data_IF_553214827335
#
_entry.id   IF_553214827335
#
_cell.length_a   1.000
_cell.length_b   1.000
_cell.length_c   1.000
_cell.angle_alpha   90.00
_cell.angle_beta   90.00
_cell.angle_gamma   90.00
#
_symmetry.space_group_name_H-M   'P 1'
#
loop_
_entity.id
_entity.type
_entity.pdbx_description
1 polymer ?
#
# COMPACT_ATOMS: atom_id res chain seq x y z
N UNK A 1 -1.50 -9.93 13.64
CA UNK A 1 -0.25 -9.73 13.07
C UNK A 1 0.30 -11.60 11.98
N UNK A 2 -0.45 -12.18 12.79
CA UNK A 2 -0.46 -13.65 11.94
C UNK A 2 -1.07 -14.15 10.79
N UNK A 3 -2.29 -14.28 10.55
CA UNK A 3 -2.95 -14.51 8.94
C UNK A 3 -2.89 -13.18 8.37
N UNK A 4 -3.16 -11.62 9.19
CA UNK A 4 -3.10 -10.81 8.26
C UNK A 4 -1.80 -10.34 7.67
N UNK A 5 -0.88 -10.79 8.51
CA UNK A 5 0.63 -10.56 7.49
C UNK A 5 0.88 -11.56 6.83
N UNK A 6 0.48 -12.60 6.69
CA UNK A 6 0.62 -13.67 5.92
C UNK A 6 -0.18 -13.02 4.71
N UNK A 7 -1.03 -13.22 4.55
CA UNK A 7 -2.44 -12.23 3.41
C UNK A 7 -1.79 -11.27 2.89
N UNK A 8 -1.03 -10.31 3.38
CA UNK A 8 -0.20 -9.33 2.84
C UNK A 8 1.47 -9.50 2.10
N UNK A 9 1.82 -10.45 2.99
CA UNK A 9 2.90 -11.43 2.33
C UNK A 9 2.81 -12.28 0.89
N UNK A 10 1.48 -12.96 0.99
CA UNK A 10 0.97 -13.51 -0.03
C UNK A 10 0.70 -12.58 -0.88
N UNK A 11 0.20 -11.48 -1.10
CA UNK A 11 -0.53 -10.65 -1.97
C UNK A 11 0.64 -9.74 -2.36
N UNK A 12 1.56 -9.38 -1.61
CA UNK A 12 2.86 -8.47 -2.30
C UNK A 12 3.38 -9.72 -3.58
N UNK A 13 3.44 -11.32 -3.41
CA UNK A 13 4.42 -12.04 -4.08
C UNK A 13 2.66 -12.13 -5.32
N UNK A 14 1.73 -11.94 -4.93
CA UNK A 14 0.88 -12.14 -6.16
C UNK A 14 0.99 -10.88 -7.03
N UNK A 15 1.09 -9.52 -6.60
CA UNK A 15 1.13 -8.43 -7.34
C UNK A 15 2.41 -8.17 -8.29
N UNK A 16 3.72 -8.88 -7.59
CA UNK A 16 4.98 -8.64 -8.19
C UNK A 16 5.38 -9.66 -9.47
N UNK A 17 4.71 -10.90 -9.04
CA UNK A 17 4.32 -12.15 -10.24
C UNK A 17 3.75 -11.64 -10.97
N UNK A 18 2.16 -10.71 -11.13
CA UNK A 18 1.74 -10.65 -12.14
C UNK A 18 2.08 -9.87 -12.89
N UNK A 19 3.03 -8.66 -12.59
CA UNK A 19 3.39 -7.44 -12.51
C UNK A 19 4.63 -7.59 -13.49
N UNK A 20 5.17 -8.78 -13.36
CA UNK A 20 6.27 -9.37 -14.26
C UNK A 20 5.77 -10.19 -15.70
N UNK A 21 4.84 -11.16 -15.31
CA UNK A 21 4.35 -11.56 -16.31
C UNK A 21 3.64 -11.04 -17.12
N UNK A 22 3.14 -9.30 -16.95
CA UNK A 22 2.27 -8.64 -18.38
C UNK A 22 3.05 -7.62 -18.77
N UNK A 23 4.46 -7.68 -17.86
CA UNK A 23 5.37 -6.38 -18.32
C UNK A 23 5.58 -6.46 -19.57
N UNK A 24 5.73 -6.96 -20.58
CA UNK A 24 6.51 -6.79 -21.89
C UNK A 24 5.10 -6.99 -23.10
N UNK A 25 3.78 -7.97 -22.55
CA UNK A 25 3.02 -8.04 -23.81
C UNK A 25 1.59 -7.39 -23.15
N UNK A 26 1.33 -6.36 -22.33
CA UNK A 26 0.39 -5.43 -21.53
C UNK A 26 0.81 -3.89 -21.64
N UNK A 27 0.16 -2.57 -21.02
CA UNK A 27 0.61 -1.62 -20.71
C UNK A 27 -0.02 -1.13 -18.91
N UNK A 28 -0.73 -2.85 -18.71
CA UNK A 28 -0.64 -2.79 -17.03
C UNK A 28 0.77 -2.89 -16.17
N UNK A 29 0.43 -2.10 -15.24
CA UNK A 29 1.71 -1.77 -14.08
C UNK A 29 1.26 -2.06 -12.59
N UNK A 30 1.86 -3.00 -11.74
CA UNK A 30 1.23 -3.17 -10.90
C UNK A 30 2.33 -2.42 -9.74
N UNK A 31 1.62 -1.45 -8.55
CA UNK A 31 2.53 -1.22 -7.76
C UNK A 31 1.67 -1.42 -5.92
N UNK A 32 2.70 -1.58 -5.41
CA UNK A 32 2.26 -2.17 -3.67
C UNK A 32 2.75 -0.85 -2.81
N UNK A 33 1.69 0.04 -2.30
CA UNK A 33 1.41 0.61 -1.45
C UNK A 33 1.34 0.59 0.43
N UNK A 34 2.41 0.28 1.08
CA UNK A 34 2.02 0.06 2.61
C UNK A 34 1.45 2.01 2.76
N UNK A 35 0.24 1.82 3.29
CA UNK A 35 0.32 3.18 3.39
C UNK A 35 0.37 3.64 5.52
N UNK A 36 1.49 2.96 5.69
CA UNK A 36 2.14 2.88 7.41
C UNK A 36 0.65 3.19 8.42
N UNK A 37 1.28 3.43 9.57
CA UNK A 37 0.70 4.19 10.43
C UNK A 37 -0.49 5.35 10.54
N UNK A 38 -1.49 5.23 10.07
CA UNK A 38 -2.44 5.89 9.08
C UNK A 38 -3.95 5.68 10.09
N UNK A 39 -4.63 6.94 10.65
CA UNK A 39 -5.52 7.74 11.24
C UNK A 39 -6.79 7.01 10.45
N UNK A 40 -7.35 5.80 10.84
CA UNK A 40 -8.59 4.70 10.57
C UNK A 40 -9.49 3.97 11.45
N UNK A 41 -10.25 4.07 11.42
CA UNK A 41 -11.01 2.73 11.84
C UNK A 41 -10.68 1.55 12.48
N UNK A 42 -9.70 0.71 11.43
CA UNK A 42 -8.67 -0.33 11.20
C UNK A 42 -7.62 0.11 12.22
N UNK A 43 -6.94 0.97 12.34
CA UNK A 43 -5.68 1.48 13.18
C UNK A 43 -6.08 1.40 14.35
N UNK A 44 -6.89 2.19 14.64
CA UNK A 44 -8.08 2.30 16.37
C UNK A 44 -8.46 1.12 16.76
N UNK A 45 -8.92 -0.01 15.71
CA UNK A 45 -9.14 -1.59 16.48
C UNK A 45 -7.47 -2.11 16.51
N UNK A 46 -7.44 -2.30 15.86
CA UNK A 46 -5.60 -2.47 16.03
C UNK A 46 -4.90 -2.58 16.87
N UNK A 47 -4.78 -1.20 17.71
CA UNK A 47 -4.07 -0.54 18.36
C UNK A 47 -5.07 0.45 19.31
N UNK A 48 -5.33 -0.10 20.54
CA UNK A 48 -7.26 0.59 21.18
C UNK A 48 -6.16 1.78 21.86
N UNK A 49 -4.95 1.78 22.08
CA UNK A 49 -4.14 2.54 23.20
C UNK A 49 -3.43 3.66 22.31
N UNK A 50 -3.35 3.39 21.40
CA UNK A 50 -2.63 5.10 20.38
C UNK A 50 -2.97 5.98 20.15
N UNK A 51 -3.24 7.20 20.66
CA UNK A 51 -3.70 8.58 20.31
C UNK A 51 -3.75 8.76 19.04
N UNK A 52 -4.86 8.70 18.37
CA UNK A 52 -5.04 8.74 16.67
C UNK A 52 -4.58 10.33 16.55
N UNK A 53 -4.23 11.29 17.05
CA UNK A 53 -3.57 12.83 17.05
C UNK A 53 -1.83 12.31 16.78
N UNK A 54 -1.26 11.24 17.01
CA UNK A 54 -0.09 10.96 16.62
C UNK A 54 0.23 9.99 15.42
N UNK A 55 -0.90 9.67 14.40
CA UNK A 55 -0.95 9.37 13.06
C UNK A 55 -1.13 9.80 12.45
N UNK A 56 -0.72 10.30 11.25
CA UNK A 56 -1.28 10.77 9.91
C UNK A 56 -2.82 10.96 9.40
N UNK A 57 -3.38 11.48 8.95
CA UNK A 57 -4.89 11.42 8.85
C UNK A 57 -4.02 10.79 7.29
N UNK A 58 -5.76 10.11 6.55
CA UNK A 58 -6.22 9.15 5.58
C UNK A 58 -5.69 9.76 4.08
N UNK A 59 -5.69 11.31 4.20
CA UNK A 59 -5.33 12.05 3.20
C UNK A 59 -4.25 11.97 2.48
N UNK A 60 -3.30 11.56 3.37
CA UNK A 60 -1.78 12.04 3.19
C UNK A 60 -1.61 11.16 2.03
N UNK A 61 -2.29 9.54 2.65
CA UNK A 61 -2.13 7.96 1.86
C UNK A 61 -2.98 8.79 0.73
N UNK A 62 -4.01 8.87 0.45
CA UNK A 62 -4.68 9.68 -0.65
C UNK A 62 -3.80 10.49 -2.10
N UNK A 63 -3.37 11.52 -1.63
CA UNK A 63 -2.36 12.23 -2.05
C UNK A 63 -1.78 11.85 -2.83
N UNK A 64 -0.48 10.86 -1.57
CA UNK A 64 0.51 10.10 -2.47
C UNK A 64 0.17 9.46 -3.68
N UNK A 65 -1.12 8.08 -3.29
CA UNK A 65 -1.43 7.57 -4.34
C UNK A 65 -1.79 8.33 -5.86
N UNK A 66 -2.61 9.61 -5.74
CA UNK A 66 -2.84 10.44 -6.67
C UNK A 66 -1.84 10.94 -7.37
N UNK A 67 -0.42 11.08 -6.99
CA UNK A 67 0.33 11.55 -7.86
C UNK A 67 1.18 10.97 -7.94
N UNK A 68 1.23 9.04 -7.56
CA UNK A 68 1.63 7.99 -8.02
C UNK A 68 1.26 7.75 -9.40
N UNK A 69 -0.07 8.10 -9.40
CA UNK A 69 -0.79 8.20 -10.46
C UNK A 69 -0.70 9.08 -11.51
N UNK A 70 -0.35 9.91 -11.55
CA UNK A 70 0.10 11.04 -12.13
C UNK A 70 1.09 11.15 -12.53
N UNK A 71 2.09 10.61 -11.72
CA UNK A 71 3.81 10.81 -12.17
C UNK A 71 4.02 9.86 -13.22
N UNK A 72 3.31 8.27 -13.00
CA UNK A 72 3.08 7.45 -13.64
C UNK A 72 4.43 6.37 -12.74
N UNK A 73 4.58 5.01 -13.12
CA UNK A 73 5.64 4.10 -11.91
C UNK A 73 6.01 3.14 -13.00
N UNK A 74 6.98 2.39 -13.04
CA UNK A 74 7.22 0.54 -13.40
C UNK A 74 6.42 -0.12 -12.47
N UNK A 75 6.40 -1.14 -13.61
CA UNK A 75 5.42 -2.22 -12.70
C UNK A 75 7.05 -2.93 -11.53
N UNK A 76 6.36 -3.60 -10.61
CA UNK A 76 6.76 -3.84 -9.06
C UNK A 76 7.29 -2.60 -8.16
N UNK A 77 6.47 -1.13 -8.69
CA UNK A 77 6.95 -0.19 -7.53
C UNK A 77 6.38 -0.37 -6.30
N UNK A 78 7.61 -0.21 -5.13
CA UNK A 78 6.20 -0.29 -3.80
C UNK A 78 6.92 1.04 -3.23
N UNK A 79 5.89 1.48 -2.22
CA UNK A 79 6.57 2.40 -1.58
C UNK A 79 5.77 2.16 0.25
N UNK A 80 6.61 2.15 0.89
CA UNK A 80 5.69 3.38 2.20
C UNK A 80 5.55 4.99 2.47
N UNK A 81 3.94 4.79 3.00
CA UNK A 81 3.84 6.20 2.82
C UNK A 81 4.24 6.31 4.60
N UNK A 82 4.71 7.40 4.92
CA UNK A 82 5.12 7.88 6.06
C UNK A 82 4.10 8.79 6.55
#
# INVERSE_FOLDING_TARGET
>A
WGSYGASKAAFENLLLSYGEEVRHISGVRTALIDPGATRTKMRARAYPVENPDTVKPPEVVAERIAALMTAGFETGHFERVE
#
